data_IF_277182339956
#
_entry.id   IF_277182339956
#
_cell.length_a   1.000
_cell.length_b   1.000
_cell.length_c   1.000
_cell.angle_alpha   90.00
_cell.angle_beta   90.00
_cell.angle_gamma   90.00
#
_symmetry.space_group_name_H-M   'P 1'
#
loop_
_entity.id
_entity.type
_entity.pdbx_description
1 polymer ?
#
# COMPACT_ATOMS: atom_id res chain seq x y z
N UNK A 1 -2.59 21.64 -8.82
CA UNK A 1 -3.20 20.90 -7.14
C UNK A 1 -4.73 20.83 -6.98
N UNK A 2 -5.60 19.57 -7.29
CA UNK A 2 -5.65 18.38 -7.24
C UNK A 2 -5.30 17.70 -6.06
N UNK A 3 -5.37 18.28 -5.12
CA UNK A 3 -5.05 17.57 -3.98
C UNK A 3 -5.83 16.74 -3.34
N UNK A 4 -6.84 15.64 -4.36
CA UNK A 4 -7.47 15.08 -4.09
C UNK A 4 -7.31 13.80 -3.14
N UNK A 5 -7.77 13.64 -2.40
CA UNK A 5 -7.64 12.20 -1.64
C UNK A 5 -8.45 11.48 -2.66
N UNK A 6 -8.93 10.89 -3.28
CA UNK A 6 -10.17 10.26 -4.64
C UNK A 6 -10.91 9.24 -3.51
N UNK A 7 -9.79 8.93 -1.83
CA UNK A 7 -10.15 7.77 -1.07
C UNK A 7 -10.21 6.04 -1.85
N UNK A 8 -10.15 6.63 -2.96
CA UNK A 8 -9.92 5.26 -3.93
C UNK A 8 -9.32 4.09 -3.47
N UNK A 9 -9.37 3.29 -2.68
CA UNK A 9 -8.23 1.98 -2.80
C UNK A 9 -8.03 1.10 -3.78
N UNK A 10 -6.93 0.91 -4.24
CA UNK A 10 -6.80 -0.15 -5.10
C UNK A 10 -6.51 -1.79 -4.31
N UNK A 11 -6.95 -2.76 -4.65
CA UNK A 11 -7.03 -4.25 -4.14
C UNK A 11 -6.23 -4.57 -4.95
N UNK A 12 -5.20 -6.18 -4.52
CA UNK A 12 -4.19 -6.49 -5.28
C UNK A 12 -3.42 -7.76 -4.24
N UNK A 13 -2.79 -8.27 -5.09
CA UNK A 13 -1.69 -9.17 -4.06
C UNK A 13 -0.28 -8.20 -4.10
N UNK A 14 -0.37 -8.27 -2.45
CA UNK A 14 1.24 -7.95 -2.62
C UNK A 14 2.37 -9.25 -3.22
N UNK A 15 3.43 -8.34 -4.16
CA UNK A 15 4.45 -9.08 -3.98
C UNK A 15 5.34 -8.91 -3.03
N UNK A 16 5.94 -7.62 -3.05
CA UNK A 16 6.91 -7.20 -2.13
C UNK A 16 6.38 -6.14 -0.48
N UNK A 17 6.54 -6.60 0.48
CA UNK A 17 6.82 -5.40 1.46
C UNK A 17 8.24 -4.52 0.92
N UNK A 18 8.12 -3.29 0.61
CA UNK A 18 8.93 -2.29 0.34
C UNK A 18 9.34 -1.43 1.83
N UNK A 19 9.03 -2.09 2.79
CA UNK A 19 9.54 -1.51 4.58
C UNK A 19 9.98 -2.14 5.29
N UNK A 20 11.05 -1.78 5.87
CA UNK A 20 12.15 -2.50 6.64
C UNK A 20 11.73 -2.30 8.24
N UNK A 21 11.43 -1.37 8.91
CA UNK A 21 10.76 -0.72 10.04
C UNK A 21 9.74 -1.55 10.16
N UNK A 22 9.32 -1.81 11.76
CA UNK A 22 8.02 -1.92 12.42
C UNK A 22 7.31 -1.10 12.15
N UNK A 23 7.69 0.37 12.70
CA UNK A 23 6.79 1.31 12.59
C UNK A 23 6.74 2.08 11.50
N UNK A 24 5.31 2.27 10.98
CA UNK A 24 4.82 3.11 10.07
C UNK A 24 3.60 4.00 9.75
N UNK A 25 4.16 5.29 10.25
CA UNK A 25 3.24 6.91 10.38
C UNK A 25 2.86 6.87 9.48
N UNK A 26 2.58 6.18 8.38
CA UNK A 26 2.18 6.51 7.01
C UNK A 26 1.69 5.55 6.21
N UNK A 27 1.66 4.03 7.20
CA UNK A 27 1.48 2.58 6.72
C UNK A 27 2.45 2.12 5.92
N UNK A 28 2.44 0.28 5.56
CA UNK A 28 3.54 -0.03 5.15
C UNK A 28 3.55 0.11 3.81
N UNK A 29 4.46 0.27 3.58
CA UNK A 29 4.77 0.37 1.89
C UNK A 29 5.16 -0.63 1.33
N UNK A 30 4.87 -1.38 0.01
CA UNK A 30 4.50 -2.26 -0.70
C UNK A 30 4.31 -2.22 -2.34
N UNK A 31 4.92 -3.42 -2.89
CA UNK A 31 4.16 -3.35 -4.00
C UNK A 31 3.54 -4.40 -4.80
N UNK A 32 2.83 -4.29 -5.42
CA UNK A 32 1.24 -5.10 -5.62
C UNK A 32 2.15 -6.38 -7.00
N UNK A 33 1.92 -7.30 -7.31
CA UNK A 33 2.44 -7.91 -8.13
C UNK A 33 1.71 -7.05 -10.19
N UNK A 34 1.02 -6.42 -9.95
CA UNK A 34 0.77 -5.61 -11.38
C UNK A 34 2.21 -4.91 -11.13
N UNK A 35 3.46 -4.90 -10.25
CA UNK A 35 4.14 -3.87 -10.70
C UNK A 35 3.73 -2.13 -10.11
N UNK A 36 2.89 -2.02 -9.13
CA UNK A 36 2.33 -0.65 -9.01
C UNK A 36 2.74 -0.42 -7.05
N UNK A 37 3.54 0.55 -6.79
CA UNK A 37 4.22 0.67 -5.81
C UNK A 37 3.20 1.81 -5.09
N UNK A 38 2.77 1.30 -3.56
CA UNK A 38 1.35 2.12 -2.80
C UNK A 38 1.42 1.57 -1.28
N UNK A 39 0.70 2.10 -0.48
CA UNK A 39 0.65 2.25 0.76
C UNK A 39 -0.42 1.83 1.11
N UNK A 40 -0.31 0.39 2.22
CA UNK A 40 -1.39 -0.33 2.86
C UNK A 40 -2.40 0.07 3.92
N UNK A 41 -3.17 0.13 3.37
CA UNK A 41 -4.87 0.57 4.58
C UNK A 41 -5.23 -0.71 5.48
N UNK A 42 -5.44 -1.74 4.61
CA UNK A 42 -5.80 -2.81 4.75
C UNK A 42 -5.25 -3.98 4.45
N UNK A 43 -4.80 -5.47 5.24
CA UNK A 43 -4.80 -6.57 5.11
C UNK A 43 -5.45 -7.64 5.24
N UNK A 44 -5.75 -7.79 4.05
CA UNK A 44 -6.92 -9.34 4.74
C UNK A 44 -6.32 -11.11 4.31
N UNK A 45 -5.97 -11.53 5.60
CA UNK A 45 -5.31 -12.48 6.08
C UNK A 45 -6.34 -13.76 5.49
N UNK A 46 -5.74 -14.58 4.82
CA UNK A 46 -6.80 -15.76 3.71
C UNK A 46 -7.21 -17.10 4.96
#
# INVERSE_FOLDING_TARGET
KIDQPTGKLTEGIVADILTNVSFHPRGIKVRLQTGEVGRVQKIYER
#
